data_IF_395345375172
#
_entry.id   IF_395345375172
#
_cell.length_a   1.000
_cell.length_b   1.000
_cell.length_c   1.000
_cell.angle_alpha   90.00
_cell.angle_beta   90.00
_cell.angle_gamma   90.00
#
_symmetry.space_group_name_H-M   'P 1'
#
loop_
_entity.id
_entity.type
_entity.pdbx_description
1 polymer ?
#
# COMPACT_ATOMS: atom_id res chain seq x y z
N UNK A 1 -88.48 -40.44 47.70
CA UNK A 1 -87.19 -39.20 46.91
C UNK A 1 -86.30 -39.84 46.29
N UNK A 2 -86.15 -38.84 45.24
CA UNK A 2 -86.39 -39.06 43.52
C UNK A 2 -85.30 -39.03 43.29
N UNK A 3 -84.71 -40.53 42.54
CA UNK A 3 -83.55 -40.54 42.00
C UNK A 3 -82.49 -39.55 41.14
N UNK A 4 -83.45 -38.48 40.41
CA UNK A 4 -83.18 -37.56 40.08
C UNK A 4 -82.59 -36.55 40.55
N UNK A 5 -82.62 -36.37 41.63
CA UNK A 5 -82.09 -35.61 42.45
C UNK A 5 -80.79 -36.18 43.03
N UNK A 6 -80.44 -37.26 43.19
CA UNK A 6 -79.45 -37.93 43.58
C UNK A 6 -78.40 -37.63 42.12
N UNK A 7 -78.87 -37.96 40.89
CA UNK A 7 -78.06 -37.69 39.53
C UNK A 7 -77.82 -36.35 39.14
N UNK A 8 -78.50 -35.30 40.01
CA UNK A 8 -78.51 -33.94 40.03
C UNK A 8 -77.21 -33.49 41.19
N UNK A 9 -77.64 -34.16 41.93
CA UNK A 9 -76.22 -33.62 42.65
C UNK A 9 -74.99 -34.53 42.60
N UNK A 10 -74.83 -35.37 42.25
CA UNK A 10 -74.23 -36.67 41.99
C UNK A 10 -73.48 -35.56 40.59
N UNK A 11 -73.75 -35.23 39.63
CA UNK A 11 -72.93 -34.88 38.76
C UNK A 11 -73.19 -33.64 38.63
N UNK A 12 -73.81 -32.49 39.49
CA UNK A 12 -73.61 -31.06 39.68
C UNK A 12 -72.27 -30.92 40.61
N UNK A 13 -71.99 -31.59 41.70
CA UNK A 13 -70.97 -31.77 42.90
C UNK A 13 -69.30 -32.16 42.15
N UNK A 14 -69.90 -33.19 40.96
CA UNK A 14 -68.32 -33.26 39.90
C UNK A 14 -68.30 -32.46 39.02
N UNK A 15 -69.40 -31.71 38.39
CA UNK A 15 -69.33 -31.07 37.44
C UNK A 15 -68.20 -29.73 37.77
N UNK A 16 -68.81 -29.34 39.15
CA UNK A 16 -68.21 -28.37 40.01
C UNK A 16 -66.48 -28.42 40.38
N UNK A 17 -66.04 -29.43 40.78
CA UNK A 17 -65.17 -30.43 40.76
C UNK A 17 -64.41 -30.07 39.40
N UNK A 18 -64.76 -30.66 38.20
CA UNK A 18 -64.15 -30.41 37.14
C UNK A 18 -63.72 -29.35 36.29
N UNK A 19 -64.77 -28.30 36.77
CA UNK A 19 -64.56 -26.73 36.07
C UNK A 19 -63.17 -26.18 37.11
N UNK A 20 -63.36 -26.71 38.63
CA UNK A 20 -62.14 -26.34 39.66
C UNK A 20 -60.87 -26.47 39.28
N UNK A 21 -60.79 -28.04 38.64
CA UNK A 21 -59.80 -29.15 38.56
C UNK A 21 -59.38 -28.32 36.52
N UNK A 22 -59.84 -28.03 35.75
CA UNK A 22 -59.68 -27.15 34.09
C UNK A 22 -59.28 -25.82 34.26
N UNK A 23 -59.72 -25.59 35.31
CA UNK A 23 -59.20 -24.31 35.58
C UNK A 23 -57.82 -24.03 36.46
N UNK A 24 -57.52 -25.01 37.42
CA UNK A 24 -55.86 -25.28 37.77
C UNK A 24 -55.30 -25.28 36.76
N UNK A 25 -55.53 -26.43 36.16
CA UNK A 25 -55.15 -26.81 35.02
C UNK A 25 -54.56 -25.77 33.89
N UNK A 26 -55.24 -25.16 33.51
CA UNK A 26 -55.03 -24.13 32.79
C UNK A 26 -54.62 -22.92 32.96
N UNK A 27 -54.67 -22.87 34.31
CA UNK A 27 -53.94 -21.75 35.28
C UNK A 27 -52.06 -22.51 34.93
N UNK A 28 -52.08 -23.52 35.55
CA UNK A 28 -50.69 -23.95 35.27
C UNK A 28 -50.30 -24.02 34.29
N UNK A 29 -50.98 -24.59 33.17
CA UNK A 29 -50.46 -24.58 31.46
C UNK A 29 -50.06 -23.36 31.12
N UNK A 30 -50.60 -22.18 31.49
CA UNK A 30 -50.28 -21.33 30.99
C UNK A 30 -49.54 -20.11 31.76
N UNK A 31 -48.86 -20.57 33.00
CA UNK A 31 -47.77 -20.07 33.32
C UNK A 31 -46.49 -20.91 32.99
N UNK A 32 -46.28 -21.95 32.79
CA UNK A 32 -45.69 -22.48 32.21
C UNK A 32 -45.14 -22.62 31.11
N UNK A 33 -46.46 -22.03 29.97
CA UNK A 33 -46.25 -21.60 28.77
C UNK A 33 -45.40 -19.72 29.00
N UNK A 34 -45.78 -19.00 30.15
CA UNK A 34 -45.55 -17.90 29.89
C UNK A 34 -44.19 -17.75 30.55
N UNK A 35 -43.70 -19.13 31.36
CA UNK A 35 -41.97 -18.74 32.13
C UNK A 35 -41.55 -19.37 30.77
N UNK A 36 -41.70 -20.59 29.96
CA UNK A 36 -40.82 -20.90 28.65
C UNK A 36 -40.79 -20.40 27.79
N UNK A 37 -42.07 -19.23 27.52
CA UNK A 37 -41.62 -17.76 26.33
C UNK A 37 -40.96 -17.05 26.83
N UNK A 38 -40.59 -16.50 28.35
CA UNK A 38 -39.60 -15.78 28.70
C UNK A 38 -38.55 -15.93 28.72
N UNK A 39 -38.32 -17.35 29.15
CA UNK A 39 -37.40 -17.96 29.25
C UNK A 39 -36.22 -17.63 28.29
N UNK A 40 -37.08 -18.42 26.78
CA UNK A 40 -36.97 -18.52 25.57
C UNK A 40 -36.38 -17.37 25.18
N UNK A 41 -37.14 -16.43 25.62
CA UNK A 41 -36.77 -14.96 24.91
C UNK A 41 -35.37 -14.27 25.92
N UNK A 42 -35.25 -14.73 26.93
CA UNK A 42 -33.94 -14.13 27.63
C UNK A 42 -33.13 -15.09 27.12
N UNK A 43 -33.19 -16.29 26.83
CA UNK A 43 -32.21 -17.16 26.07
C UNK A 43 -31.61 -16.48 25.00
N UNK A 44 -32.59 -16.18 24.00
CA UNK A 44 -32.30 -15.91 22.48
C UNK A 44 -31.64 -14.30 22.43
N UNK A 45 -32.16 -13.37 23.16
CA UNK A 45 -31.88 -12.38 23.47
C UNK A 45 -30.07 -12.56 24.12
N UNK A 46 -29.71 -12.86 24.87
CA UNK A 46 -28.21 -13.31 25.49
C UNK A 46 -27.65 -13.91 24.62
N UNK A 47 -27.94 -14.65 23.68
CA UNK A 47 -27.40 -15.56 22.55
C UNK A 47 -27.33 -14.18 21.54
N UNK A 48 -28.18 -13.47 21.51
CA UNK A 48 -28.02 -12.47 20.23
C UNK A 48 -26.78 -11.01 20.49
N UNK A 49 -26.93 -10.79 21.82
CA UNK A 49 -26.35 -9.67 22.66
C UNK A 49 -25.03 -10.47 22.07
N UNK A 50 -24.77 -11.32 22.81
CA UNK A 50 -23.08 -12.19 23.02
C UNK A 50 -22.73 -12.20 21.34
N UNK A 51 -23.57 -12.80 20.55
CA UNK A 51 -23.76 -12.49 19.09
C UNK A 51 -23.11 -11.64 18.47
N UNK A 52 -23.37 -10.47 18.55
CA UNK A 52 -23.39 -9.06 18.30
C UNK A 52 -21.89 -8.70 19.01
N UNK A 53 -21.78 -9.21 20.20
CA UNK A 53 -20.60 -8.52 20.72
C UNK A 53 -19.45 -9.56 19.91
N UNK A 54 -19.32 -10.61 20.19
CA UNK A 54 -18.63 -11.56 19.19
C UNK A 54 -17.97 -11.14 17.96
N UNK A 55 -19.41 -10.64 16.76
CA UNK A 55 -19.17 -10.07 16.04
C UNK A 55 -18.41 -9.03 15.62
N UNK A 56 -18.89 -7.76 16.86
CA UNK A 56 -18.26 -6.63 16.76
C UNK A 56 -16.70 -6.79 16.98
N UNK A 57 -16.08 -7.70 17.94
CA UNK A 57 -14.68 -7.74 18.36
C UNK A 57 -14.58 -8.86 16.90
N UNK A 58 -14.80 -9.43 16.29
CA UNK A 58 -14.11 -9.77 15.11
C UNK A 58 -14.01 -8.53 14.01
N UNK A 59 -14.77 -7.89 14.02
CA UNK A 59 -14.63 -6.98 12.96
C UNK A 59 -13.69 -5.90 13.24
N UNK A 60 -13.70 -5.33 14.94
CA UNK A 60 -12.48 -4.75 15.64
C UNK A 60 -10.83 -5.26 15.55
N UNK A 61 -10.79 -6.63 15.54
CA UNK A 61 -9.82 -7.22 15.24
C UNK A 61 -9.38 -6.99 14.09
N UNK A 62 -10.20 -7.71 13.03
CA UNK A 62 -9.72 -7.53 11.35
C UNK A 62 -9.51 -5.67 10.99
N UNK A 63 -10.36 -5.01 11.24
CA UNK A 63 -9.93 -3.52 10.87
C UNK A 63 -8.53 -3.06 11.86
N UNK A 64 -8.45 -3.08 12.44
CA UNK A 64 -7.11 -3.24 13.33
C UNK A 64 -6.19 -4.03 12.83
N UNK A 65 -6.01 -5.00 12.44
CA UNK A 65 -4.90 -5.75 11.68
C UNK A 65 -4.95 -5.25 10.12
N UNK A 66 -5.82 -5.01 9.82
CA UNK A 66 -5.73 -4.00 8.24
C UNK A 66 -4.99 -2.82 8.59
N UNK A 67 -5.74 -1.79 9.43
CA UNK A 67 -4.80 -0.64 9.97
C UNK A 67 -3.24 -1.31 10.09
N UNK A 68 -2.93 -1.65 10.93
CA UNK A 68 -1.31 -1.88 10.48
C UNK A 68 -0.65 -2.19 9.97
N UNK A 69 -0.91 -3.52 9.06
CA UNK A 69 -0.55 -3.91 8.14
C UNK A 69 -0.52 -2.75 6.81
N UNK A 70 -1.07 -2.24 6.59
CA UNK A 70 -1.42 -0.35 5.90
C UNK A 70 -0.87 0.29 5.98
N UNK A 71 -0.52 0.72 7.38
CA UNK A 71 0.34 1.82 8.20
C UNK A 71 1.77 0.76 7.53
N UNK A 72 1.84 -0.15 7.97
CA UNK A 72 3.31 -0.92 8.16
C UNK A 72 3.69 -0.60 6.45
N UNK A 73 3.10 -0.96 5.94
CA UNK A 73 3.48 -1.10 4.28
C UNK A 73 3.72 0.43 3.54
N UNK A 74 2.62 1.18 4.13
CA UNK A 74 2.81 2.50 4.01
C UNK A 74 4.30 3.26 4.30
N UNK A 75 4.54 3.02 5.48
CA UNK A 75 5.64 3.49 6.13
C UNK A 75 6.96 2.93 5.56
N UNK A 76 6.75 1.60 4.97
CA UNK A 76 8.32 0.86 4.51
C UNK A 76 7.85 1.51 3.29
N UNK A 77 6.52 1.74 2.65
CA UNK A 77 6.69 2.62 0.91
C UNK A 77 7.72 3.62 1.22
N UNK A 78 7.11 4.65 1.88
CA UNK A 78 7.63 5.85 2.10
C UNK A 78 9.21 5.95 2.04
N UNK A 79 9.94 5.51 3.22
CA UNK A 79 10.99 4.98 3.29
C UNK A 79 12.29 4.73 2.38
N UNK A 80 11.76 3.26 1.19
CA UNK A 80 12.24 3.38 0.36
C UNK A 80 12.21 4.31 -0.93
N UNK A 81 11.14 4.79 -1.14
CA UNK A 81 10.77 6.20 -2.02
C UNK A 81 11.73 6.86 -1.16
N UNK A 82 12.07 7.72 -0.21
CA UNK A 82 12.60 8.78 0.43
C UNK A 82 13.92 8.15 -0.25
N UNK A 83 14.74 6.74 0.13
CA UNK A 83 16.04 6.70 -0.13
C UNK A 83 16.41 6.68 -1.92
N UNK A 84 14.90 5.94 -2.31
CA UNK A 84 15.98 6.13 -3.74
C UNK A 84 15.87 7.36 -4.46
N UNK A 85 14.70 8.42 -3.92
CA UNK A 85 14.90 9.80 -4.55
C UNK A 85 16.21 10.48 -4.39
N UNK A 86 17.27 9.71 -2.74
CA UNK A 86 17.84 10.66 -2.23
C UNK A 86 19.06 9.96 -3.66
N UNK A 87 19.11 8.58 -3.75
CA UNK A 87 20.22 8.16 -5.01
C UNK A 87 19.87 8.96 -6.22
N UNK A 88 19.00 9.22 -6.57
CA UNK A 88 18.30 9.47 -7.97
C UNK A 88 18.26 11.01 -8.00
N UNK A 89 18.42 11.86 -7.11
CA UNK A 89 19.56 13.11 -7.26
C UNK A 89 21.14 12.76 -6.82
N UNK A 90 21.65 12.35 -6.42
CA UNK A 90 22.72 11.77 -6.31
C UNK A 90 23.18 11.60 -8.23
N UNK A 91 22.79 11.03 -8.42
CA UNK A 91 23.17 10.26 -9.58
C UNK A 91 22.76 11.35 -11.00
N UNK A 92 21.96 12.20 -10.58
CA UNK A 92 21.65 13.15 -11.59
C UNK A 92 22.76 14.46 -11.31
N UNK A 93 22.98 14.62 -10.24
CA UNK A 93 24.38 15.43 -9.96
C UNK A 93 25.55 15.33 -10.32
N UNK A 94 26.01 14.23 -10.67
CA UNK A 94 27.38 13.18 -11.23
C UNK A 94 27.22 13.37 -12.62
N UNK A 95 25.92 13.25 -12.97
CA UNK A 95 26.05 12.94 -14.62
C UNK A 95 26.10 14.57 -15.12
N UNK A 96 25.24 15.44 -14.12
CA UNK A 96 25.51 17.10 -15.14
C UNK A 96 27.18 17.56 -14.79
N UNK A 97 27.59 17.17 -13.57
CA UNK A 97 29.02 17.68 -13.09
C UNK A 97 30.33 16.94 -14.22
N UNK A 98 29.89 15.89 -14.74
CA UNK A 98 30.47 15.08 -15.57
C UNK A 98 30.08 15.43 -17.03
N UNK A 99 28.93 15.80 -17.18
CA UNK A 99 28.37 16.15 -19.01
C UNK A 99 28.81 18.17 -18.78
N UNK A 100 29.29 18.53 -18.04
CA UNK A 100 28.55 20.00 -17.96
C UNK A 100 29.83 20.84 -18.61
N UNK A 101 30.06 21.95 -19.77
CA UNK A 101 30.57 22.07 -20.79
C UNK A 101 32.27 23.27 -19.49
N UNK A 102 31.58 23.45 -18.80
CA UNK A 102 31.94 24.68 -17.82
C UNK A 102 33.00 23.50 -16.84
N UNK A 103 34.47 23.67 -16.27
CA UNK A 103 35.26 23.19 -15.56
C UNK A 103 36.16 24.29 -14.93
N UNK A 104 35.78 24.57 -13.97
CA UNK A 104 36.34 25.43 -13.26
C UNK A 104 37.71 25.16 -12.99
N UNK A 105 39.28 26.24 -12.33
CA UNK A 105 39.95 25.82 -11.84
C UNK A 105 40.02 25.32 -10.46
N UNK A 106 40.51 24.05 -10.78
CA UNK A 106 40.85 23.18 -9.34
C UNK A 106 39.60 22.01 -9.11
N UNK A 107 38.99 22.16 -10.19
CA UNK A 107 37.74 20.81 -9.95
C UNK A 107 38.52 19.86 -10.67
N UNK A 108 38.06 18.23 -10.14
CA UNK A 108 38.27 16.99 -10.97
C UNK A 108 38.17 17.50 -12.38
N UNK A 109 39.27 16.78 -13.24
CA UNK A 109 38.46 16.38 -14.84
C UNK A 109 37.42 15.78 -15.59
N UNK A 110 37.33 15.51 -16.21
CA UNK A 110 36.50 14.98 -17.14
C UNK A 110 36.55 13.31 -16.84
N UNK A 111 38.20 13.05 -17.38
CA UNK A 111 38.67 11.14 -16.50
C UNK A 111 38.14 11.04 -15.09
N UNK A 112 38.75 11.97 -14.59
CA UNK A 112 38.47 11.43 -12.80
C UNK A 112 36.87 11.84 -12.33
N UNK A 113 36.15 12.56 -13.05
CA UNK A 113 34.80 12.83 -12.73
C UNK A 113 33.91 11.67 -13.38
N UNK A 114 34.50 10.81 -14.10
CA UNK A 114 33.69 9.86 -15.32
C UNK A 114 32.94 8.23 -14.10
N UNK A 115 34.04 7.68 -13.52
CA UNK A 115 34.18 6.41 -12.73
C UNK A 115 32.88 7.27 -11.23
N UNK A 116 32.73 8.25 -10.87
CA UNK A 116 32.04 8.57 -9.70
C UNK A 116 30.33 8.68 -10.69
N UNK A 117 30.58 9.46 -11.92
CA UNK A 117 29.27 9.36 -12.40
C UNK A 117 28.68 7.95 -13.08
N UNK A 118 29.74 6.97 -13.03
CA UNK A 118 29.20 5.31 -13.04
C UNK A 118 28.57 4.87 -11.97
N UNK A 119 29.27 4.97 -11.17
CA UNK A 119 29.34 4.34 -10.13
C UNK A 119 27.66 5.14 -9.31
N UNK A 120 27.21 6.09 -9.33
CA UNK A 120 25.97 6.60 -8.94
C UNK A 120 24.93 5.95 -9.64
N UNK A 121 25.21 5.73 -11.14
CA UNK A 121 24.17 5.35 -12.01
C UNK A 121 24.00 3.71 -10.98
N UNK A 122 24.81 3.04 -11.02
CA UNK A 122 25.01 1.86 -10.41
C UNK A 122 24.47 1.15 -8.83
N UNK A 123 24.66 2.53 -8.64
CA UNK A 123 24.44 2.04 -7.01
C UNK A 123 22.95 2.42 -7.04
N UNK A 124 22.23 3.75 -7.94
CA UNK A 124 20.83 3.67 -7.41
C UNK A 124 20.16 2.53 -8.45
N UNK A 125 20.53 1.94 -9.17
CA UNK A 125 20.28 0.98 -10.16
C UNK A 125 19.89 -0.27 -9.55
N UNK A 126 21.30 -0.74 -8.56
CA UNK A 126 21.16 -1.79 -7.93
C UNK A 126 20.03 -1.39 -6.48
N UNK A 127 20.33 -0.80 -6.13
CA UNK A 127 19.08 0.05 -5.02
C UNK A 127 17.73 -0.12 -5.75
N UNK A 128 17.21 0.64 -6.91
CA UNK A 128 15.92 0.58 -7.53
C UNK A 128 15.55 -1.02 -7.41
N UNK A 129 16.59 -2.10 -7.95
CA UNK A 129 16.17 -3.16 -8.78
C UNK A 129 15.75 -4.07 -7.51
N UNK A 130 16.20 -3.96 -6.31
CA UNK A 130 16.20 -4.51 -4.82
C UNK A 130 15.13 -4.34 -3.96
N UNK A 131 14.08 -2.90 -4.56
CA UNK A 131 13.26 -2.69 -3.94
C UNK A 131 12.23 -2.53 -4.96
N UNK A 132 12.23 -2.72 -6.36
CA UNK A 132 10.74 -2.92 -7.31
C UNK A 132 9.73 -2.72 -6.75
N UNK A 133 9.76 -4.37 -6.21
CA UNK A 133 8.38 -5.22 -5.48
C UNK A 133 7.49 -4.26 -5.09
N UNK A 134 8.03 -2.75 -4.29
CA UNK A 134 7.33 -1.86 -3.63
C UNK A 134 6.39 -1.06 -4.15
N UNK A 135 7.30 -0.60 -5.63
CA UNK A 135 6.29 0.00 -6.84
C UNK A 135 5.70 -0.28 -7.74
N UNK A 136 5.11 0.72 -8.52
CA UNK A 136 3.94 0.46 -9.00
C UNK A 136 4.60 -0.07 -10.75
N UNK A 137 4.34 -1.05 -11.80
CA UNK A 137 4.83 -1.47 -12.25
C UNK A 137 5.59 -0.68 -13.17
N UNK A 138 4.50 0.57 -13.80
CA UNK A 138 4.43 1.31 -14.61
C UNK A 138 5.66 2.61 -14.37
N UNK A 139 5.31 2.72 -13.39
CA UNK A 139 6.84 3.62 -12.66
C UNK A 139 8.02 3.04 -12.36
N UNK A 140 8.14 1.89 -12.52
CA UNK A 140 9.35 0.77 -12.45
C UNK A 140 9.77 0.61 -14.27
N UNK A 141 8.82 1.09 -15.05
CA UNK A 141 9.26 0.88 -16.92
C UNK A 141 9.91 2.45 -16.97
N UNK A 142 9.16 3.42 -16.44
CA UNK A 142 10.08 4.55 -16.52
C UNK A 142 11.39 5.09 -15.49
N UNK A 143 11.84 4.27 -14.41
CA UNK A 143 12.61 4.74 -13.57
C UNK A 143 13.55 3.81 -14.41
N UNK A 144 13.19 3.18 -15.15
CA UNK A 144 14.21 1.93 -16.13
C UNK A 144 15.08 2.87 -17.15
N UNK A 145 13.98 3.22 -17.73
CA UNK A 145 13.87 3.88 -18.96
C UNK A 145 15.20 5.06 -18.88
N UNK A 146 14.57 6.08 -17.87
CA UNK A 146 15.30 7.35 -17.19
C UNK A 146 16.84 6.69 -16.75
N UNK A 147 17.35 5.41 -16.47
CA UNK A 147 18.42 4.98 -15.90
C UNK A 147 19.33 5.05 -16.93
N UNK A 148 18.73 3.93 -17.79
CA UNK A 148 19.41 3.69 -19.06
C UNK A 148 19.67 4.42 -20.10
N UNK A 149 19.07 5.82 -19.88
CA UNK A 149 18.94 7.04 -20.80
C UNK A 149 20.14 7.67 -20.16
N UNK A 150 20.49 7.90 -18.80
CA UNK A 150 21.43 8.61 -18.07
C UNK A 150 22.94 7.89 -18.60
N UNK A 151 22.81 6.62 -18.25
CA UNK A 151 23.83 5.68 -18.28
C UNK A 151 24.84 5.71 -20.11
N UNK A 152 23.09 5.81 -21.07
CA UNK A 152 24.10 5.94 -22.31
C UNK A 152 25.04 7.07 -22.46
N UNK A 153 24.30 8.36 -22.38
CA UNK A 153 24.81 9.18 -21.85
C UNK A 153 26.47 9.64 -21.28
N UNK A 154 26.02 8.94 -20.31
CA UNK A 154 27.87 8.71 -19.21
C UNK A 154 28.99 8.13 -20.36
N UNK A 155 28.32 6.65 -20.49
CA UNK A 155 29.33 5.87 -21.49
C UNK A 155 29.60 6.41 -22.45
N UNK A 156 28.81 7.26 -23.42
CA UNK A 156 29.04 7.31 -24.92
C UNK A 156 29.91 8.39 -24.91
N UNK A 157 30.14 8.92 -23.87
CA UNK A 157 30.88 10.40 -23.37
C UNK A 157 32.23 9.95 -22.77
N UNK A 158 32.14 8.86 -22.02
CA UNK A 158 32.69 8.35 -21.15
C UNK A 158 34.52 7.49 -21.91
N UNK A 159 33.74 6.90 -23.22
CA UNK A 159 34.51 6.03 -23.77
C UNK A 159 35.91 7.16 -24.56
N UNK A 160 35.59 8.31 -24.69
CA UNK A 160 36.62 9.58 -25.07
C UNK A 160 37.44 9.60 -24.33
N UNK A 161 37.40 9.92 -22.68
CA UNK A 161 37.89 10.42 -21.85
C UNK A 161 39.35 10.39 -21.44
N UNK A 162 39.55 9.17 -22.18
CA UNK A 162 41.19 8.86 -21.74
C UNK A 162 42.08 9.52 -23.14
N UNK A 163 41.39 10.08 -24.38
CA UNK A 163 41.93 10.03 -25.19
C UNK A 163 42.00 11.85 -25.22
N UNK A 164 43.02 12.49 -25.66
CA UNK A 164 43.36 13.72 -26.25
C UNK A 164 42.90 14.03 -27.41
N UNK A 165 42.54 15.25 -28.11
CA UNK A 165 41.88 14.95 -29.20
C UNK A 165 42.60 15.02 -30.79
N UNK A 166 44.25 15.18 -29.99
CA UNK A 166 45.26 14.79 -31.17
C UNK A 166 45.75 13.06 -30.92
N UNK A 167 45.20 12.18 -30.52
CA UNK A 167 44.87 10.98 -30.27
C UNK A 167 44.04 10.43 -30.78
N UNK A 168 43.01 11.20 -31.53
CA UNK A 168 41.46 10.86 -32.25
C UNK A 168 41.70 10.85 -33.70
N UNK A 169 41.31 10.00 -34.77
CA UNK A 169 41.10 10.60 -35.71
C UNK A 169 40.32 11.89 -35.77
N UNK A 170 39.48 12.62 -36.91
CA UNK A 170 38.75 13.52 -37.36
C UNK A 170 37.74 13.43 -36.82
N UNK A 171 37.18 12.01 -37.58
CA UNK A 171 35.97 11.33 -37.17
C UNK A 171 35.71 10.92 -35.61
N UNK A 172 36.97 10.52 -34.63
CA UNK A 172 36.90 10.56 -33.70
C UNK A 172 36.66 11.66 -32.57
N UNK A 173 37.02 13.01 -32.74
CA UNK A 173 37.14 14.08 -32.64
C UNK A 173 35.50 14.75 -32.46
N UNK A 174 34.93 14.25 -34.18
CA UNK A 174 33.57 14.85 -33.98
C UNK A 174 32.95 13.73 -33.28
N UNK A 175 33.19 12.62 -33.19
CA UNK A 175 31.96 11.62 -32.67
C UNK A 175 32.26 12.15 -30.63
N UNK A 176 32.92 12.40 -30.27
CA UNK A 176 33.67 12.99 -28.90
C UNK A 176 32.93 13.81 -28.64
N UNK A 177 32.83 15.09 -29.71
CA UNK A 177 31.88 16.52 -29.25
C UNK A 177 30.74 16.10 -29.27
N UNK A 178 29.94 15.22 -30.38
CA UNK A 178 28.52 14.88 -30.82
C UNK A 178 28.08 14.38 -29.07
N UNK A 179 28.77 13.61 -28.80
CA UNK A 179 28.63 12.82 -28.16
C UNK A 179 28.43 13.59 -26.33
N UNK A 180 29.50 14.55 -26.32
CA UNK A 180 29.27 15.41 -25.54
C UNK A 180 28.30 16.54 -25.31
N UNK A 181 28.52 17.33 -26.53
CA UNK A 181 26.96 18.19 -26.57
C UNK A 181 25.14 17.72 -26.28
N UNK A 182 25.65 16.35 -27.25
CA UNK A 182 24.23 15.45 -27.17
C UNK A 182 23.90 15.23 -25.44
N UNK A 183 24.98 14.72 -24.48
CA UNK A 183 24.99 14.51 -23.35
C UNK A 183 24.58 15.65 -22.54
N UNK A 184 25.10 17.04 -22.96
CA UNK A 184 24.92 18.38 -21.86
C UNK A 184 23.60 18.85 -22.39
N UNK A 185 23.35 18.49 -23.34
CA UNK A 185 21.63 19.09 -24.05
C UNK A 185 20.58 18.22 -23.41
N UNK A 186 21.08 17.02 -23.32
CA UNK A 186 19.87 16.06 -22.86
C UNK A 186 19.73 16.34 -21.31
N UNK A 187 20.66 16.30 -20.64
CA UNK A 187 20.70 16.89 -19.38
C UNK A 187 20.40 17.89 -18.63
N UNK A 188 20.38 18.98 -19.16
CA UNK A 188 19.67 20.44 -18.83
C UNK A 188 18.75 20.82 -19.40
N UNK A 189 18.21 20.15 -20.78
CA UNK A 189 17.17 20.64 -21.12
C UNK A 189 16.11 19.32 -21.06
N UNK A 190 16.17 17.70 -21.39
CA UNK A 190 15.17 17.19 -21.44
C UNK A 190 14.94 16.41 -19.67
N UNK A 191 16.00 16.24 -19.23
CA UNK A 191 15.68 15.85 -17.32
C UNK A 191 15.49 16.46 -16.48
N UNK A 192 15.50 17.48 -16.16
CA UNK A 192 14.43 18.47 -15.08
C UNK A 192 12.74 18.24 -15.80
N UNK A 193 12.62 17.92 -16.87
CA UNK A 193 10.78 17.57 -17.07
C UNK A 193 10.88 16.39 -16.50
N UNK A 194 11.66 15.11 -17.09
CA UNK A 194 11.84 13.75 -16.26
C UNK A 194 11.83 13.48 -15.10
N UNK A 195 12.36 13.97 -14.62
CA UNK A 195 13.02 14.27 -13.25
C UNK A 195 11.59 14.66 -12.43
N UNK A 196 10.79 15.66 -13.19
CA UNK A 196 9.70 16.23 -12.56
C UNK A 196 8.41 15.44 -12.01
N UNK A 197 8.34 15.09 -14.10
CA UNK A 197 7.46 13.90 -13.82
C UNK A 197 7.74 12.85 -12.75
N UNK A 198 8.76 12.58 -12.37
CA UNK A 198 8.81 10.82 -11.62
C UNK A 198 8.94 11.82 -9.97
N UNK A 199 9.12 13.00 -10.04
CA UNK A 199 8.88 13.51 -8.13
C UNK A 199 7.27 13.36 -8.25
N UNK A 200 6.18 13.68 -9.02
CA UNK A 200 4.77 13.97 -8.43
C UNK A 200 4.66 12.86 -8.86
N UNK A 201 4.85 11.79 -9.15
CA UNK A 201 4.71 10.18 -9.13
C UNK A 201 4.54 9.64 -8.02
N UNK A 202 6.00 9.91 -7.28
CA UNK A 202 6.46 9.57 -6.21
C UNK A 202 5.64 10.69 -4.97
N UNK A 203 5.49 11.50 -5.57
CA UNK A 203 4.87 12.61 -4.38
C UNK A 203 3.17 11.52 -4.09
N UNK A 204 2.38 11.35 -5.35
CA UNK A 204 1.15 10.56 -5.45
C UNK A 204 0.86 9.23 -4.16
N UNK A 205 2.70 8.62 -4.73
CA UNK A 205 2.86 7.29 -4.04
C UNK A 205 2.53 7.66 -2.43
N UNK A 206 3.22 8.78 -2.40
CA UNK A 206 3.21 9.56 -0.33
C UNK A 206 1.73 9.54 0.13
N UNK A 207 0.89 9.86 -0.90
CA UNK A 207 -0.78 10.17 -0.26
C UNK A 207 -0.83 11.79 -0.87
N UNK A 208 0.33 12.64 -1.71
CA UNK A 208 -0.08 13.62 -2.58
C UNK A 208 -1.11 13.59 -3.33
N UNK A 209 -2.52 14.56 -3.24
CA UNK A 209 -3.44 14.73 -4.41
C UNK A 209 -3.27 14.87 -5.85
N UNK A 210 -3.07 13.75 -6.67
CA UNK A 210 -3.24 13.92 -8.03
C UNK A 210 -3.92 15.45 -8.59
#
# INVERSE_FOLDING_TARGET
MQVWETIVLALGGNAAILAVLAFLAKSIFEKILERDTKAFESQLRAKHDSKIEELKNELLIKATEHQVRFSKLHEKRAEIIAEMYGYLVEMLWEAESFLSPMEWAGEPTKREKYRPAENKVAEFFRFFDKHRIYLPHDLCSEIEKTVRDIRYLIVRFGVYVNYSDDELQDHGVKEKREAWEKGWKTIKEEMPATRKALEDRLRTLLGDKA
#
